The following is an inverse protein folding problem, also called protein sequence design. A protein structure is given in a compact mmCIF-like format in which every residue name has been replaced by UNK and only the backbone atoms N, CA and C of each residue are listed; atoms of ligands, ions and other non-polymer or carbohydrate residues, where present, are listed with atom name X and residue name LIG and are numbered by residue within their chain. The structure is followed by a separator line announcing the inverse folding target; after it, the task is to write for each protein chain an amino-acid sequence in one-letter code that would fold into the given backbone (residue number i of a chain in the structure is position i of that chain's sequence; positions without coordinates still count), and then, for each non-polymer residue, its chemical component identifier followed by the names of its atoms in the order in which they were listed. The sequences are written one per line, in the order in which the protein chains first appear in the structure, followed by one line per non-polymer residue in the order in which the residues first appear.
data_IF_953204760547
#
_entry.id   IF_953204760547
#
_cell.length_a   1.000
_cell.length_b   1.000
_cell.length_c   1.000
_cell.angle_alpha   90.00
_cell.angle_beta   90.00
_cell.angle_gamma   90.00
#
_symmetry.space_group_name_H-M   'P 1'
#
loop_
_entity.id
_entity.type
_entity.pdbx_description
1 polymer ?
#
# COMPACT_ATOMS: atom_id res chain seq x y z
N UNK A 1 24.81 -40.57 -42.54
CA UNK A 1 23.69 -40.00 -41.81
C UNK A 1 24.01 -39.45 -40.25
N UNK A 2 24.58 -37.83 -40.71
CA UNK A 2 25.28 -37.38 -39.50
C UNK A 2 24.44 -36.96 -38.07
N UNK A 3 24.90 -37.86 -37.27
CA UNK A 3 23.76 -37.78 -35.92
C UNK A 3 23.60 -36.15 -35.44
N UNK A 4 22.55 -35.55 -35.72
CA UNK A 4 22.70 -34.21 -35.31
C UNK A 4 23.07 -34.17 -33.60
N UNK A 5 23.96 -33.35 -32.91
CA UNK A 5 24.65 -33.07 -31.84
C UNK A 5 23.38 -32.70 -31.31
N UNK A 6 22.50 -33.41 -30.15
CA UNK A 6 21.64 -33.04 -29.45
C UNK A 6 22.24 -31.92 -28.47
N UNK A 7 22.68 -30.65 -28.90
CA UNK A 7 22.98 -29.67 -27.75
C UNK A 7 22.35 -29.83 -26.28
N UNK A 8 23.55 -30.11 -25.42
CA UNK A 8 22.51 -30.42 -24.40
C UNK A 8 22.31 -28.95 -23.57
N UNK A 9 20.44 -29.17 -23.20
CA UNK A 9 19.98 -28.24 -22.79
C UNK A 9 20.31 -27.33 -22.04
N UNK A 10 20.65 -26.20 -21.58
CA UNK A 10 21.56 -25.67 -20.35
C UNK A 10 20.29 -25.46 -19.45
N UNK A 11 20.67 -25.91 -18.26
CA UNK A 11 19.36 -25.89 -17.28
C UNK A 11 18.74 -24.87 -16.90
N UNK A 12 17.86 -24.37 -17.28
CA UNK A 12 16.94 -23.13 -17.61
C UNK A 12 16.88 -22.74 -15.95
N UNK A 13 17.16 -23.67 -14.63
CA UNK A 13 17.60 -22.79 -13.56
C UNK A 13 18.79 -22.06 -12.85
N UNK A 14 19.67 -22.96 -14.21
CA UNK A 14 21.17 -22.44 -13.71
C UNK A 14 21.61 -20.98 -14.21
N UNK A 15 20.98 -21.12 -15.51
CA UNK A 15 20.82 -19.65 -15.78
C UNK A 15 20.44 -18.46 -15.27
N UNK A 16 19.70 -18.23 -14.26
CA UNK A 16 19.00 -17.21 -13.21
C UNK A 16 19.94 -17.00 -12.03
N UNK A 17 19.81 -15.77 -12.24
CA UNK A 17 20.75 -15.09 -11.41
C UNK A 17 19.38 -14.25 -9.99
N UNK A 18 20.14 -14.38 -8.63
CA UNK A 18 19.30 -13.66 -7.92
C UNK A 18 19.73 -12.30 -7.07
N UNK A 19 17.99 -11.36 -7.43
CA UNK A 19 18.23 -10.15 -7.24
C UNK A 19 17.71 -9.65 -5.79
N UNK A 20 17.97 -8.43 -5.16
CA UNK A 20 17.27 -8.12 -4.05
C UNK A 20 16.60 -7.61 -4.08
N UNK A 21 15.35 -7.24 -3.57
CA UNK A 21 14.47 -6.39 -3.46
C UNK A 21 14.61 -5.42 -2.83
N UNK A 22 14.81 -4.06 -2.64
CA UNK A 22 15.17 -2.90 -1.55
C UNK A 22 13.39 -2.04 -1.55
N UNK A 23 12.77 -2.11 -0.65
CA UNK A 23 11.68 -0.75 -0.46
C UNK A 23 11.82 0.36 -0.71
N UNK A 24 11.01 1.41 -1.21
CA UNK A 24 11.33 2.67 -1.73
C UNK A 24 11.70 3.36 -0.43
N UNK A 25 12.71 4.43 -0.52
CA UNK A 25 13.14 5.42 -0.11
C UNK A 25 12.40 5.83 1.69
N UNK A 26 11.03 5.71 1.38
CA UNK A 26 10.30 6.36 2.44
C UNK A 26 9.52 5.22 3.66
N UNK A 27 10.00 3.53 3.17
CA UNK A 27 10.28 2.82 3.66
C UNK A 27 11.56 1.83 4.49
N UNK A 28 12.55 2.95 4.40
CA UNK A 28 13.64 2.69 5.19
C UNK A 28 14.89 1.81 4.35
N UNK A 29 14.61 2.09 2.92
CA UNK A 29 15.49 0.53 1.94
C UNK A 29 15.43 -0.53 2.57
N UNK A 30 14.46 -0.81 3.47
CA UNK A 30 14.19 -2.52 4.17
C UNK A 30 14.84 -3.39 2.90
N UNK A 31 15.65 -4.18 2.79
CA UNK A 31 15.80 -5.59 2.17
C UNK A 31 14.35 -6.66 2.14
N UNK A 32 13.68 -6.50 1.06
CA UNK A 32 12.49 -6.95 1.47
C UNK A 32 11.94 -8.54 0.98
N UNK A 33 13.06 -9.00 0.19
CA UNK A 33 13.50 -10.29 0.01
C UNK A 33 14.09 -10.38 -1.36
N UNK A 34 14.46 -11.97 -2.03
CA UNK A 34 14.74 -12.19 -3.09
C UNK A 34 14.40 -12.66 -3.81
N UNK A 35 14.63 -12.52 -5.47
CA UNK A 35 14.12 -13.18 -6.43
C UNK A 35 14.66 -13.08 -7.52
N UNK A 36 14.46 -14.48 -8.03
CA UNK A 36 15.38 -15.10 -8.80
C UNK A 36 14.55 -14.56 -11.07
N UNK A 37 15.84 -14.25 -11.51
CA UNK A 37 15.30 -14.15 -12.86
C UNK A 37 16.29 -14.37 -13.78
N UNK A 38 15.87 -14.74 -14.68
CA UNK A 38 17.24 -15.22 -16.39
C UNK A 38 17.33 -13.75 -16.90
N UNK A 39 16.48 -12.93 -17.31
CA UNK A 39 16.75 -11.61 -17.38
C UNK A 39 16.44 -10.65 -16.42
N UNK A 40 17.20 -9.37 -16.16
CA UNK A 40 16.50 -8.17 -15.39
C UNK A 40 14.94 -7.59 -15.75
N UNK A 41 14.75 -7.53 -17.01
CA UNK A 41 13.78 -6.85 -17.64
C UNK A 41 12.50 -7.51 -17.47
N UNK A 42 12.56 -9.13 -17.02
CA UNK A 42 11.14 -9.82 -16.69
C UNK A 42 11.31 -9.35 -14.86
N UNK A 43 11.77 -9.31 -14.47
CA UNK A 43 11.93 -8.60 -12.94
C UNK A 43 10.62 -7.03 -13.14
N UNK A 44 10.89 -5.81 -13.92
CA UNK A 44 10.25 -4.86 -14.16
C UNK A 44 8.42 -5.25 -14.08
N UNK A 45 7.97 -4.47 -12.62
CA UNK A 45 6.06 -5.00 -13.23
C UNK A 45 5.65 -5.87 -12.35
N UNK A 46 6.51 -7.03 -11.72
CA UNK A 46 6.37 -7.57 -10.78
C UNK A 46 5.59 -6.96 -9.48
N UNK A 47 4.45 -7.56 -9.07
CA UNK A 47 3.98 -7.16 -7.35
C UNK A 47 4.69 -8.36 -6.57
N UNK A 48 4.72 -7.72 -5.43
CA UNK A 48 5.21 -8.10 -4.51
C UNK A 48 5.08 -7.96 -2.78
N UNK A 49 4.28 -8.87 -1.95
CA UNK A 49 3.37 -8.51 -1.37
C UNK A 49 4.68 -8.77 0.35
N UNK A 50 4.46 -7.75 0.94
CA UNK A 50 5.52 -7.85 2.21
C UNK A 50 4.56 -7.29 3.63
N UNK A 51 4.93 -7.52 4.79
CA UNK A 51 4.45 -6.78 5.76
C UNK A 51 5.36 -5.73 6.54
N UNK A 52 4.38 -4.73 6.87
CA UNK A 52 4.78 -3.26 7.45
C UNK A 52 6.00 -3.88 8.88
N UNK A 53 5.21 -5.01 9.47
CA UNK A 53 6.28 -5.66 10.38
C UNK A 53 7.38 -5.96 10.06
N UNK A 54 7.68 -6.30 9.02
CA UNK A 54 9.15 -7.12 8.40
C UNK A 54 9.87 -5.46 8.22
N UNK A 55 9.37 -4.59 7.32
CA UNK A 55 10.19 -3.63 7.03
C UNK A 55 10.58 -2.62 8.25
N UNK A 56 9.73 -2.33 9.52
CA UNK A 56 9.66 -1.74 10.50
C UNK A 56 10.51 -2.36 12.02
N UNK A 57 10.73 -3.88 11.69
CA UNK A 57 10.77 -5.11 12.28
C UNK A 57 9.76 -4.58 13.98
N UNK A 58 8.28 -4.04 13.47
CA UNK A 58 7.57 -4.12 14.61
C UNK A 58 6.28 -4.74 14.47
N UNK A 59 6.65 -5.83 15.63
CA UNK A 59 5.59 -7.52 15.63
C UNK A 59 4.09 -6.68 15.31
N UNK A 60 4.09 -5.28 16.35
CA UNK A 60 2.49 -5.17 16.29
C UNK A 60 2.25 -4.95 14.87
N UNK A 61 2.40 -4.14 13.86
CA UNK A 61 2.32 -3.91 12.54
C UNK A 61 1.98 -5.35 11.24
N UNK A 62 2.08 -6.44 12.25
CA UNK A 62 2.06 -7.56 10.97
C UNK A 62 0.86 -7.70 10.16
N UNK A 63 -0.43 -6.88 10.81
CA UNK A 63 -1.57 -7.32 10.23
C UNK A 63 -1.64 -5.88 8.80
N UNK A 64 -0.62 -5.20 8.88
CA UNK A 64 -0.50 -4.34 7.59
C UNK A 64 0.09 -4.86 6.45
N UNK A 65 -0.33 -5.35 5.03
CA UNK A 65 0.68 -5.70 4.01
C UNK A 65 0.48 -4.72 2.95
N UNK A 66 1.77 -4.62 2.94
CA UNK A 66 2.08 -3.65 1.60
C UNK A 66 2.71 -3.97 0.58
N UNK A 67 1.71 -3.84 -0.88
CA UNK A 67 2.04 -4.30 -2.18
C UNK A 67 2.82 -3.32 -3.20
N UNK A 68 4.19 -3.46 -3.22
CA UNK A 68 5.37 -2.74 -4.01
C UNK A 68 5.02 -3.47 -5.10
N UNK A 69 5.57 -2.99 -5.97
CA UNK A 69 6.49 -3.15 -7.39
C UNK A 69 7.07 -2.49 -8.14
N UNK A 70 8.04 -3.82 -8.96
CA UNK A 70 9.50 -3.33 -9.22
C UNK A 70 9.18 -2.64 -10.49
N UNK A 71 9.75 -1.38 -10.23
CA UNK A 71 9.95 0.21 -11.53
C UNK A 71 11.34 -0.33 -12.52
N UNK A 72 12.50 -0.52 -11.40
CA UNK A 72 13.62 -0.46 -11.82
C UNK A 72 14.54 -1.55 -10.88
N UNK A 73 15.78 -2.39 -11.89
CA UNK A 73 16.76 -3.13 -11.29
C UNK A 73 17.74 -2.51 -12.31
N UNK A 74 18.99 -2.01 -10.83
CA UNK A 74 20.08 -1.41 -10.89
C UNK A 74 21.19 -2.69 -10.31
N UNK A 75 21.84 -3.03 -11.71
CA UNK A 75 22.75 -4.55 -11.26
C UNK A 75 21.86 -5.13 -10.43
N UNK A 76 22.17 -6.15 -9.28
CA UNK A 76 21.14 -6.74 -9.18
C UNK A 76 20.19 -6.35 -7.84
N UNK A 77 20.38 -4.75 -7.69
CA UNK A 77 18.89 -4.66 -7.02
C UNK A 77 18.10 -4.32 -7.69
N UNK A 78 16.61 -4.85 -7.19
CA UNK A 78 15.36 -4.12 -7.81
C UNK A 78 14.87 -3.06 -6.99
N UNK A 79 14.20 -1.89 -7.18
CA UNK A 79 13.90 -1.20 -6.43
C UNK A 79 12.43 -0.97 -7.15
N UNK A 80 11.91 -1.02 -5.88
CA UNK A 80 10.30 -1.11 -5.84
C UNK A 80 9.69 0.63 -5.79
N UNK A 81 8.23 0.29 -6.30
CA UNK A 81 7.34 1.48 -5.99
C UNK A 81 6.04 1.16 -5.33
N UNK A 82 5.44 1.71 -4.48
CA UNK A 82 4.18 1.15 -3.93
C UNK A 82 2.93 1.55 -4.33
N UNK A 83 2.71 0.70 -4.93
CA UNK A 83 0.85 0.26 -5.06
C UNK A 83 -0.12 0.66 -4.40
N UNK A 84 0.18 -0.11 -3.38
CA UNK A 84 -0.83 0.18 -2.24
C UNK A 84 -1.03 -0.79 -0.69
N UNK A 85 -1.69 -0.58 0.20
CA UNK A 85 -1.91 -1.24 1.24
C UNK A 85 -3.04 -2.08 1.71
N UNK A 86 -3.09 -3.52 2.12
CA UNK A 86 -3.97 -3.85 2.45
C UNK A 86 -3.84 -4.13 3.88
N UNK A 87 -5.02 -4.51 4.79
CA UNK A 87 -4.97 -4.94 5.86
C UNK A 87 -5.20 -6.04 5.90
N UNK A 88 -4.83 -7.86 6.78
CA UNK A 88 -4.84 -8.41 6.58
C UNK A 88 -6.40 -9.38 6.67
N UNK A 89 -7.06 -10.01 6.15
CA UNK A 89 -8.17 -10.44 6.35
C UNK A 89 -9.04 -11.52 7.77
N UNK A 90 -7.93 -11.61 8.54
CA UNK A 90 -7.86 -12.10 9.77
C UNK A 90 -8.21 -10.74 10.87
N UNK A 91 -7.50 -9.68 10.66
CA UNK A 91 -7.91 -8.57 11.08
C UNK A 91 -8.48 -7.82 11.31
N UNK A 92 -9.14 -7.72 10.12
CA UNK A 92 -10.27 -6.83 9.85
C UNK A 92 -11.70 -7.35 10.34
N UNK A 93 -11.66 -9.39 10.11
CA UNK A 93 -12.47 -10.26 10.90
C UNK A 93 -12.41 -9.88 12.45
N UNK A 94 -11.52 -10.35 13.01
CA UNK A 94 -11.69 -10.29 14.36
C UNK A 94 -11.95 -8.58 14.64
N UNK A 95 -12.04 -7.73 14.19
CA UNK A 95 -12.31 -6.19 14.81
C UNK A 95 -13.69 -6.38 14.54
N UNK A 96 -14.65 -6.84 13.51
CA UNK A 96 -16.06 -6.82 13.23
C UNK A 96 -16.78 -7.69 14.38
N UNK A 97 -17.53 -6.98 15.13
CA UNK A 97 -18.61 -7.39 16.17
C UNK A 97 -20.09 -7.44 15.73
N UNK A 98 -20.66 -8.79 16.43
CA UNK A 98 -22.39 -8.90 16.45
C UNK A 98 -22.75 -7.09 17.34
N UNK A 99 -23.76 -7.03 16.74
CA UNK A 99 -24.27 -5.57 17.52
C UNK A 99 -23.77 -4.42 17.39
N UNK A 100 -22.67 -4.41 16.22
CA UNK A 100 -22.00 -2.99 16.21
C UNK A 100 -21.77 -2.79 15.01
N UNK A 101 -21.93 -1.43 14.25
CA UNK A 101 -21.98 -0.91 13.07
C UNK A 101 -20.74 -0.84 12.47
N UNK A 102 -20.64 -1.01 11.45
CA UNK A 102 -19.40 -1.20 10.58
C UNK A 102 -19.47 0.07 9.76
N UNK A 103 -19.01 1.19 9.35
CA UNK A 103 -18.99 2.30 8.56
C UNK A 103 -17.57 2.68 7.72
N UNK A 104 -18.11 2.04 6.39
CA UNK A 104 -16.78 2.21 5.41
C UNK A 104 -17.30 3.39 4.82
N UNK A 105 -16.43 4.00 4.32
CA UNK A 105 -16.15 4.92 3.15
C UNK A 105 -15.28 4.75 1.73
N UNK A 106 -15.45 5.36 0.88
CA UNK A 106 -14.56 4.82 -0.72
C UNK A 106 -14.36 5.87 -0.69
N UNK A 107 -12.97 6.72 -1.16
CA UNK A 107 -13.07 8.17 -1.29
C UNK A 107 -11.76 7.89 -2.79
N UNK A 108 -11.99 8.75 -3.67
CA UNK A 108 -10.52 9.31 -4.61
C UNK A 108 -10.35 10.10 -4.52
N UNK A 109 -9.30 10.30 -3.87
CA UNK A 109 -8.40 11.60 -3.65
C UNK A 109 -6.90 11.47 -4.68
N UNK A 110 -6.88 12.80 -5.24
CA UNK A 110 -5.61 13.63 -5.40
C UNK A 110 -4.91 14.64 -4.62
N UNK A 111 -3.43 14.07 -4.92
CA UNK A 111 -2.45 14.30 -3.45
C UNK A 111 -1.90 15.50 -4.54
N UNK A 112 -1.33 16.31 -3.76
CA UNK A 112 -0.63 17.58 -4.72
C UNK A 112 0.58 17.16 -5.66
N UNK A 113 1.05 15.82 -5.84
CA UNK A 113 1.52 15.32 -6.68
C UNK A 113 1.05 14.65 -8.35
N UNK A 114 -0.43 15.13 -8.16
CA UNK A 114 -0.83 14.36 -9.09
C UNK A 114 -1.46 13.24 -8.98
N UNK A 115 -1.06 12.30 -8.14
CA UNK A 115 -1.40 10.76 -8.04
C UNK A 115 -3.07 10.52 -7.42
N UNK A 116 -3.23 9.80 -8.39
CA UNK A 116 -5.23 9.28 -8.01
C UNK A 116 -4.79 8.19 -7.00
N UNK A 117 -4.99 8.46 -5.86
CA UNK A 117 -5.79 7.04 -4.70
C UNK A 117 -6.45 7.06 -4.31
N UNK A 118 -6.82 6.07 -4.53
CA UNK A 118 -8.56 5.65 -3.81
C UNK A 118 -8.21 4.77 -2.51
N UNK A 119 -8.75 5.47 -1.28
CA UNK A 119 -8.58 5.16 -0.39
C UNK A 119 -9.86 4.61 0.22
N UNK A 120 -9.84 3.61 1.21
CA UNK A 120 -10.82 3.14 2.35
C UNK A 120 -10.86 3.37 3.41
N UNK A 121 -11.20 4.44 4.23
CA UNK A 121 -10.94 4.55 5.65
C UNK A 121 -12.24 4.23 6.31
N UNK A 122 -12.39 3.09 7.24
CA UNK A 122 -13.04 1.99 8.10
C UNK A 122 -13.09 1.83 9.22
N UNK A 123 -14.66 2.45 10.20
CA UNK A 123 -14.47 2.74 11.45
C UNK A 123 -15.58 1.63 12.19
N UNK A 124 -15.34 1.72 13.46
CA UNK A 124 -15.88 0.54 14.10
C UNK A 124 -16.88 1.07 15.54
N UNK A 125 -18.10 1.07 15.64
CA UNK A 125 -18.60 1.82 16.58
C UNK A 125 -18.31 0.69 18.11
N UNK A 126 -18.85 1.61 19.12
CA UNK A 126 -19.05 0.47 20.25
C UNK A 126 -20.54 -0.56 20.19
N UNK A 127 -21.35 0.43 19.92
CA UNK A 127 -22.79 0.12 19.94
C UNK A 127 -23.64 0.86 18.37
N UNK A 128 -24.29 -0.10 18.28
CA UNK A 128 -25.32 -0.09 16.63
C UNK A 128 -25.75 1.13 16.71
N UNK A 129 -25.33 2.18 15.79
CA UNK A 129 -25.67 3.58 15.38
C UNK A 129 -26.70 3.68 14.40
N UNK A 130 -27.21 5.27 14.46
CA UNK A 130 -28.77 5.47 13.95
C UNK A 130 -27.85 5.50 12.29
N UNK A 131 -28.92 5.71 11.40
CA UNK A 131 -28.51 5.75 9.86
C UNK A 131 -28.47 7.44 10.00
N UNK A 132 -28.54 8.00 10.26
CA UNK A 132 -27.70 9.71 10.62
C UNK A 132 -26.75 9.75 10.88
N UNK A 133 -26.53 9.11 12.28
CA UNK A 133 -25.18 9.25 12.38
C UNK A 133 -23.81 8.44 11.48
N UNK A 134 -24.28 7.28 10.81
CA UNK A 134 -23.16 6.62 10.18
C UNK A 134 -22.78 7.74 8.83
N UNK A 135 -23.83 8.57 8.48
CA UNK A 135 -23.83 9.37 6.96
C UNK A 135 -22.92 10.53 7.89
N UNK A 136 -23.14 10.99 9.02
CA UNK A 136 -22.73 12.31 9.69
C UNK A 136 -21.14 11.59 9.23
N UNK A 137 -20.55 10.33 10.07
CA UNK A 137 -19.35 10.12 10.35
C UNK A 137 -18.22 9.72 8.83
N UNK A 138 -19.45 9.24 8.03
CA UNK A 138 -19.01 8.76 6.32
C UNK A 138 -18.52 10.42 5.82
N UNK A 139 -19.31 11.28 6.09
CA UNK A 139 -19.27 12.96 5.57
C UNK A 139 -17.80 13.50 5.69
N UNK A 140 -17.73 13.32 7.52
CA UNK A 140 -16.45 13.74 8.10
C UNK A 140 -15.19 13.00 7.34
N UNK A 141 -15.35 11.82 7.50
CA UNK A 141 -14.23 10.99 7.43
C UNK A 141 -13.70 11.37 5.69
N UNK A 142 -14.88 11.22 4.42
CA UNK A 142 -14.39 12.36 3.35
C UNK A 142 -13.68 13.57 3.67
N UNK A 143 -14.28 14.20 4.46
CA UNK A 143 -13.63 15.67 4.39
C UNK A 143 -12.16 15.61 4.92
N UNK A 144 -11.82 14.74 6.01
CA UNK A 144 -10.42 14.97 6.56
C UNK A 144 -9.67 14.50 5.63
N UNK A 145 -9.85 12.96 4.47
CA UNK A 145 -9.43 12.29 3.90
C UNK A 145 -8.76 13.26 2.50
N UNK A 146 -9.88 13.79 2.24
CA UNK A 146 -9.64 15.14 1.48
C UNK A 146 -8.42 16.35 1.58
N UNK A 147 -8.68 16.52 2.67
CA UNK A 147 -8.27 17.94 3.16
C UNK A 147 -6.59 17.30 3.46
N UNK A 148 -6.57 16.11 3.39
CA UNK A 148 -4.94 15.55 4.37
C UNK A 148 -4.46 15.56 2.94
N UNK A 149 -4.71 15.09 1.89
CA UNK A 149 -4.71 14.72 0.39
C UNK A 149 -4.62 15.81 0.22
N UNK A 150 -5.01 16.63 -0.10
CA UNK A 150 -4.58 18.19 -0.68
C UNK A 150 -3.36 18.93 -0.16
N UNK A 151 -3.37 18.85 1.09
CA UNK A 151 -1.92 18.99 1.92
C UNK A 151 -0.29 18.43 1.93
N UNK A 152 -0.49 17.63 1.24
CA UNK A 152 0.49 16.56 1.37
C UNK A 152 0.92 15.64 0.19
N UNK A 153 2.13 15.22 0.36
CA UNK A 153 2.45 14.57 -1.07
C UNK A 153 2.57 13.91 -0.88
N UNK A 154 2.68 12.54 -1.96
CA UNK A 154 2.05 10.84 -2.53
C UNK A 154 2.88 10.37 -1.22
N UNK A 155 4.03 10.33 -0.99
CA UNK A 155 4.73 9.58 0.25
C UNK A 155 4.53 9.67 1.36
N UNK A 156 4.63 10.74 1.89
CA UNK A 156 4.29 11.66 3.38
C UNK A 156 2.89 11.11 3.26
N UNK A 157 1.87 11.16 2.64
CA UNK A 157 0.34 10.28 2.45
C UNK A 157 0.51 8.89 2.82
N UNK A 158 1.02 8.69 2.15
CA UNK A 158 1.42 6.59 2.37
C UNK A 158 1.74 6.24 3.63
N UNK A 159 2.60 6.87 3.87
CA UNK A 159 3.62 6.54 5.41
C UNK A 159 2.72 7.32 6.43
N UNK A 160 1.64 8.33 6.55
CA UNK A 160 0.96 8.59 7.06
C UNK A 160 -0.26 7.79 7.25
N UNK A 161 -0.67 7.04 6.61
CA UNK A 161 -1.99 6.19 6.23
C UNK A 161 -1.54 4.62 6.53
N UNK A 162 -0.11 4.63 6.45
CA UNK A 162 0.43 3.12 7.28
C UNK A 162 0.59 2.93 8.36
N UNK A 163 1.07 4.13 8.95
CA UNK A 163 1.33 4.14 10.69
C UNK A 163 0.55 4.52 11.02
N UNK A 164 -1.10 4.78 10.71
CA UNK A 164 -1.90 4.94 11.35
C UNK A 164 -1.96 6.46 11.68
N UNK A 165 -1.70 7.40 11.22
CA UNK A 165 -1.67 9.01 11.73
C UNK A 165 -3.25 9.44 11.45
N UNK A 166 -3.54 9.06 9.89
CA UNK A 166 -4.71 9.61 9.36
C UNK A 166 -5.48 8.82 10.07
N UNK A 167 -5.62 7.60 10.44
CA UNK A 167 -6.81 6.84 11.29
C UNK A 167 -7.20 7.70 12.74
N UNK A 168 -5.99 8.06 13.37
CA UNK A 168 -5.90 8.72 14.44
C UNK A 168 -6.78 10.44 14.40
N UNK A 169 -6.35 10.81 13.36
CA UNK A 169 -7.22 12.01 13.00
C UNK A 169 -8.40 11.85 12.45
N UNK A 170 -9.28 10.92 12.09
CA UNK A 170 -10.32 10.44 11.82
C UNK A 170 -10.88 10.39 13.24
N UNK A 171 -10.04 9.15 14.35
CA UNK A 171 -11.15 8.94 15.51
C UNK A 171 -11.23 9.78 16.26
N UNK A 172 -10.34 11.22 16.32
CA UNK A 172 -10.23 12.00 17.38
C UNK A 172 -11.58 13.25 17.18
N UNK A 173 -12.01 13.05 15.77
CA UNK A 173 -13.27 14.17 15.07
C UNK A 173 -14.60 13.19 15.48
N UNK A 174 -14.31 11.59 14.67
CA UNK A 174 -15.56 10.93 14.94
C UNK A 174 -16.04 10.39 16.39
N UNK A 175 -14.91 10.51 17.09
CA UNK A 175 -15.52 10.34 18.77
C UNK A 175 -17.02 11.04 18.95
N UNK A 176 -16.50 13.24 18.75
CA UNK A 176 -17.77 13.64 18.97
C UNK A 176 -18.61 13.77 18.74
N UNK A 177 -19.19 13.26 17.56
CA UNK A 177 -20.36 12.55 17.10
C UNK A 177 -21.47 10.92 17.94
N UNK A 178 -20.24 10.06 17.54
CA UNK A 178 -20.27 8.95 18.40
C UNK A 178 -19.39 8.29 18.99
N UNK A 179 -19.35 6.88 20.23
CA UNK A 179 -18.45 6.47 20.46
C UNK A 179 -17.68 5.31 19.54
N UNK A 180 -16.51 5.45 19.26
CA UNK A 180 -15.93 4.80 18.40
C UNK A 180 -14.90 3.71 19.18
N UNK A 181 -14.83 2.27 18.54
CA UNK A 181 -14.18 1.59 19.28
C UNK A 181 -12.71 1.71 18.45
N UNK A 182 -12.36 1.62 17.13
CA UNK A 182 -11.18 1.45 16.06
C UNK A 182 -11.59 2.60 14.96
N UNK A 183 -10.74 2.50 14.37
CA UNK A 183 -10.77 3.81 13.16
C UNK A 183 -9.48 3.33 12.18
N UNK A 184 -9.95 2.49 11.21
CA UNK A 184 -8.65 1.81 10.30
C UNK A 184 -8.72 2.24 9.38
N UNK A 185 -7.41 2.43 8.20
CA UNK A 185 -7.78 2.32 6.56
C UNK A 185 -7.53 1.02 6.15
N UNK A 186 -8.53 0.11 5.57
CA UNK A 186 -8.67 -0.95 5.08
C UNK A 186 -7.53 -1.69 4.04
N UNK A 187 -7.88 -0.17 3.31
CA UNK A 187 -7.08 -0.21 1.42
C UNK A 187 -6.68 0.78 1.22
N UNK A 188 -5.41 0.92 0.76
CA UNK A 188 -5.08 2.07 -0.32
C UNK A 188 -4.55 1.12 -1.77
N UNK A 189 -5.21 1.97 -2.94
CA UNK A 189 -5.02 1.77 -4.26
C UNK A 189 -4.34 3.11 -5.32
N UNK A 190 -3.31 2.82 -5.37
CA UNK A 190 -2.68 3.69 -6.74
C UNK A 190 -3.83 3.15 -8.30
N UNK A 191 -4.44 4.35 -8.45
CA UNK A 191 -5.29 4.30 -9.21
C UNK A 191 -4.38 4.40 -10.62
N UNK A 192 -3.88 5.91 -10.86
CA UNK A 192 -3.21 6.55 -11.74
C UNK A 192 -2.16 7.17 -11.14
N UNK A 193 -0.54 6.90 -11.71
CA UNK A 193 0.43 7.26 -11.82
C UNK A 193 0.52 8.58 -12.53
N UNK A 194 1.06 9.88 -12.00
CA UNK A 194 1.42 10.77 -13.20
C UNK A 194 1.82 10.38 -13.72
N UNK A 195 2.10 10.87 -15.20
CA UNK A 195 3.34 10.84 -16.08
C UNK A 195 4.36 11.33 -15.49
N UNK A 196 5.40 10.89 -15.78
CA UNK A 196 6.54 11.84 -15.18
C UNK A 196 6.98 12.66 -16.00
N UNK A 197 6.70 14.07 -15.12
CA UNK A 197 6.91 15.52 -16.05
C UNK A 197 8.53 15.54 -16.92
N UNK A 198 7.92 15.64 -18.36
CA UNK A 198 9.09 15.76 -18.98
C UNK A 198 10.67 16.63 -18.19
N UNK A 199 11.28 15.68 -18.11
CA UNK A 199 12.75 15.85 -17.42
C UNK A 199 13.70 17.49 -18.13
N UNK A 200 13.32 18.52 -17.14
CA UNK A 200 13.55 19.87 -17.83
C UNK A 200 14.83 19.26 -18.85
N UNK A 201 14.46 19.88 -19.99
CA UNK A 201 15.62 19.99 -21.18
C UNK A 201 16.92 20.81 -20.35
N UNK A 202 17.84 20.25 -20.24
CA UNK A 202 19.10 20.58 -19.67
C UNK A 202 19.22 21.36 -21.13
N UNK A 203 19.38 23.23 -21.03
CA UNK A 203 19.85 24.19 -21.78
C UNK A 203 21.43 24.15 -21.46
#
# INVERSE_FOLDING_TARGET
MARKKVQRKIDGWKSKEWYNIEAPVYLNRAIVGNTMAGDPSLLVGRNIETTVGELTNDITKNNTKVILRINNVVGDVATTDLMGHELTTDYVRSIVKRQTSRIDANIDVTTKDGYVIRVKPTCFTIKRARSSQIKAIREMMVDIVQKRASETDFETFMQEAILGRLSAAIYRQAKFIYPLRRVEIRKTQVKTVPAPAPAPAAA
#
